data_IF_222254999107
#
_entry.id   IF_222254999107
#
_cell.length_a   1.000
_cell.length_b   1.000
_cell.length_c   1.000
_cell.angle_alpha   90.00
_cell.angle_beta   90.00
_cell.angle_gamma   90.00
#
_symmetry.space_group_name_H-M   'P 1'
#
loop_
_entity.id
_entity.type
_entity.pdbx_description
1 polymer ?
#
# COMPACT_ATOMS: atom_id res chain seq x y z
N UNK A 1 18.42 8.12 10.52
CA UNK A 1 17.76 9.11 10.39
C UNK A 1 17.24 8.90 8.64
N UNK A 2 17.57 8.45 7.38
CA UNK A 2 17.37 7.82 6.50
C UNK A 2 16.75 6.68 6.62
N UNK A 3 16.97 5.72 7.09
CA UNK A 3 15.93 4.56 7.23
C UNK A 3 14.58 4.17 8.15
N UNK A 4 14.47 4.91 8.96
CA UNK A 4 13.28 5.49 9.43
C UNK A 4 12.04 6.38 8.54
N UNK A 5 12.85 7.16 7.70
CA UNK A 5 12.20 7.77 6.80
C UNK A 5 11.85 6.72 5.53
N UNK A 6 12.10 5.68 4.99
CA UNK A 6 11.97 4.79 3.76
C UNK A 6 10.87 3.88 4.41
N UNK A 7 10.76 3.38 6.03
CA UNK A 7 10.07 2.30 6.67
C UNK A 7 8.23 3.22 6.58
N UNK A 8 8.76 4.91 6.97
CA UNK A 8 7.41 5.83 7.04
C UNK A 8 7.12 5.91 5.18
N UNK A 9 8.03 5.96 4.43
CA UNK A 9 6.99 6.21 3.12
C UNK A 9 6.74 4.56 2.21
N UNK A 10 7.11 3.66 2.70
CA UNK A 10 6.37 2.12 2.42
C UNK A 10 5.17 2.01 2.98
N UNK A 11 4.98 2.64 4.26
CA UNK A 11 3.86 2.72 5.11
C UNK A 11 3.03 3.93 4.38
N UNK A 12 3.24 4.63 4.18
CA UNK A 12 2.33 5.73 3.01
C UNK A 12 1.95 5.49 1.92
N UNK A 13 3.45 4.61 1.26
CA UNK A 13 2.48 3.77 -0.39
C UNK A 13 1.50 3.02 0.52
N UNK A 14 2.15 2.38 0.97
CA UNK A 14 0.47 1.27 1.29
C UNK A 14 -0.53 1.60 1.72
N UNK A 15 -1.27 2.93 2.72
CA UNK A 15 -1.85 3.69 2.89
C UNK A 15 -3.06 4.01 1.90
N UNK A 16 -1.67 4.87 0.84
CA UNK A 16 -2.43 5.07 -0.73
C UNK A 16 -2.74 4.16 -1.41
N UNK A 17 -2.65 2.85 -1.48
CA UNK A 17 -2.68 1.83 -2.52
C UNK A 17 -4.31 1.27 -1.74
N UNK A 18 -4.54 1.37 -0.42
CA UNK A 18 -5.89 0.68 0.42
C UNK A 18 -6.61 2.26 -0.48
N UNK A 19 -6.15 3.16 -0.23
CA UNK A 19 -7.48 4.30 -1.40
C UNK A 19 -7.48 3.98 -2.75
N UNK A 20 -6.27 3.57 -3.53
CA UNK A 20 -6.91 2.60 -4.45
C UNK A 20 -7.29 1.52 -4.74
N UNK A 21 -7.68 0.83 -3.82
CA UNK A 21 -8.15 -0.47 -3.42
C UNK A 21 -10.26 -0.12 -3.84
N UNK A 22 -10.25 1.14 -2.93
CA UNK A 22 -11.72 1.31 -2.68
C UNK A 22 -11.92 1.89 -4.02
N UNK A 23 -11.38 3.23 -4.70
CA UNK A 23 -11.24 3.73 -5.88
C UNK A 23 -11.81 2.86 -7.20
N UNK A 24 -10.90 1.91 -7.09
CA UNK A 24 -10.91 0.45 -8.85
C UNK A 24 -12.45 -0.44 -8.10
N UNK A 25 -12.47 -0.86 -6.96
CA UNK A 25 -13.61 -1.68 -6.50
C UNK A 25 -14.86 -0.51 -6.67
N UNK A 26 -15.14 0.55 -6.36
CA UNK A 26 -16.32 1.42 -6.68
C UNK A 26 -16.52 1.40 -8.41
N UNK A 27 -14.97 1.27 -9.47
CA UNK A 27 -15.02 1.42 -10.64
C UNK A 27 -15.48 -0.07 -11.12
N UNK A 28 -15.98 -1.09 -10.48
CA UNK A 28 -15.85 -2.02 -10.77
C UNK A 28 -14.50 -2.84 -11.75
N UNK A 29 -13.64 -2.12 -11.72
CA UNK A 29 -12.01 -3.16 -12.15
C UNK A 29 -11.80 -3.85 -11.04
N UNK A 30 -12.08 -4.60 -10.74
CA UNK A 30 -11.99 -6.18 -9.74
C UNK A 30 -9.99 -6.60 -9.91
N UNK A 31 -10.10 -6.71 -10.62
CA UNK A 31 -7.89 -7.05 -10.94
C UNK A 31 -7.09 -5.86 -10.48
N UNK A 32 -7.37 -4.67 -10.51
CA UNK A 32 -6.85 -3.46 -10.29
C UNK A 32 -6.79 -3.25 -8.61
N UNK A 33 -7.90 -3.20 -8.20
CA UNK A 33 -8.36 -3.28 -7.08
C UNK A 33 -7.84 -4.62 -6.18
N UNK A 34 -7.46 -5.69 -6.86
CA UNK A 34 -6.92 -6.62 -6.04
C UNK A 34 -5.68 -6.55 -5.97
N UNK A 35 -4.64 -5.99 -7.19
CA UNK A 35 -3.40 -5.61 -7.34
C UNK A 35 -2.91 -4.71 -6.18
N UNK A 36 -3.58 -3.40 -5.91
CA UNK A 36 -3.41 -2.61 -5.50
C UNK A 36 -4.02 -3.08 -3.30
N UNK A 37 -4.41 -3.81 -2.94
CA UNK A 37 -4.60 -4.91 -2.41
C UNK A 37 -3.51 -5.38 -1.26
N UNK A 38 -2.88 -6.35 -2.90
CA UNK A 38 -1.93 -7.15 -2.52
C UNK A 38 -0.41 -6.24 -2.50
N UNK A 39 -0.57 -5.00 -2.96
CA UNK A 39 0.93 -3.92 -3.29
C UNK A 39 0.71 -3.19 -1.72
N UNK A 40 -0.72 -3.14 -1.10
CA UNK A 40 -0.47 -2.56 -0.23
C UNK A 40 -0.54 -3.39 1.43
N UNK A 41 -0.99 -4.52 0.95
CA UNK A 41 0.26 -5.54 2.15
C UNK A 41 1.36 -5.33 2.01
N UNK A 42 1.87 -5.92 1.04
CA UNK A 42 3.04 -5.71 0.86
C UNK A 42 4.01 -4.64 1.36
N UNK A 43 3.54 -3.16 1.04
CA UNK A 43 4.23 -2.13 1.05
C UNK A 43 4.27 -1.86 3.32
N UNK A 44 2.94 -1.59 3.65
CA UNK A 44 2.75 -1.67 4.43
C UNK A 44 3.56 -2.94 5.81
N UNK A 45 3.69 -4.19 5.38
CA UNK A 45 4.39 -5.42 5.77
C UNK A 45 5.64 -4.92 5.31
N UNK A 46 6.42 -4.35 4.27
CA UNK A 46 7.59 -4.12 4.43
C UNK A 46 8.08 -2.78 5.31
N UNK A 47 7.20 -2.02 5.56
CA UNK A 47 7.30 -0.91 6.40
C UNK A 47 7.51 -1.14 7.61
N UNK A 48 6.77 -2.22 8.73
CA UNK A 48 6.59 -2.84 9.90
C UNK A 48 7.54 -3.39 9.74
N UNK A 49 8.43 -4.30 9.05
CA UNK A 49 9.43 -4.88 9.06
C UNK A 49 10.84 -4.62 9.31
N UNK A 50 10.69 -3.17 8.29
CA UNK A 50 11.82 -2.07 8.58
C UNK A 50 12.63 -1.37 10.05
N UNK A 51 11.30 -1.36 11.01
CA UNK A 51 11.75 -1.04 11.99
C UNK A 51 12.73 -1.75 13.08
#
# INVERSE_FOLDING_TARGET
>A
MTENMIAVAMVFVGLFLIGGVISLAKQGLKIGAVVCAVGAAMAITAGVMWW
#
